data_IF_299836384800
#
_entry.id   IF_299836384800
#
_cell.length_a   1.000
_cell.length_b   1.000
_cell.length_c   1.000
_cell.angle_alpha   90.00
_cell.angle_beta   90.00
_cell.angle_gamma   90.00
#
_symmetry.space_group_name_H-M   'P 1'
#
loop_
_entity.id
_entity.type
_entity.pdbx_description
1 polymer ?
#
# COMPACT_ATOMS: atom_id res chain seq x y z
N UNK A 1 -2.44 -27.15 -13.72
CA UNK A 1 -2.20 -26.10 -15.10
C UNK A 1 -3.15 -24.80 -14.94
N UNK A 2 -4.30 -24.68 -14.52
CA UNK A 2 -4.77 -23.64 -14.60
C UNK A 2 -5.08 -22.50 -13.28
N UNK A 3 -4.68 -23.15 -12.62
CA UNK A 3 -4.62 -22.02 -11.02
C UNK A 3 -3.90 -21.40 -10.99
N UNK A 4 -2.79 -21.36 -11.28
CA UNK A 4 -1.57 -20.43 -10.76
C UNK A 4 -1.52 -19.26 -11.49
N UNK A 5 -1.86 -19.60 -13.05
CA UNK A 5 -1.85 -18.42 -13.64
C UNK A 5 -3.29 -17.65 -13.65
N UNK A 6 -4.30 -17.81 -12.62
CA UNK A 6 -5.31 -17.44 -12.97
C UNK A 6 -4.84 -16.07 -11.22
N UNK A 7 -4.01 -17.32 -10.46
CA UNK A 7 -4.40 -16.81 -8.91
C UNK A 7 -2.94 -15.32 -9.22
N UNK A 8 -1.96 -15.45 -10.09
CA UNK A 8 -0.98 -14.31 -10.72
C UNK A 8 -1.77 -13.31 -11.05
N UNK A 9 -2.73 -13.60 -12.10
CA UNK A 9 -3.31 -12.52 -12.83
C UNK A 9 -4.18 -11.52 -11.41
N UNK A 10 -4.82 -12.22 -10.55
CA UNK A 10 -5.91 -11.91 -9.57
C UNK A 10 -4.86 -10.93 -8.76
N UNK A 11 -3.96 -11.56 -8.49
CA UNK A 11 -2.56 -10.96 -7.55
C UNK A 11 -1.97 -9.46 -8.57
N UNK A 12 -1.44 -9.44 -9.36
CA UNK A 12 -1.17 -8.63 -10.31
C UNK A 12 -2.07 -7.29 -10.64
N UNK A 13 -3.93 -7.80 -10.74
CA UNK A 13 -4.42 -6.82 -10.69
C UNK A 13 -4.68 -5.98 -9.16
N UNK A 14 -4.48 -7.05 -8.22
CA UNK A 14 -5.08 -6.25 -6.88
C UNK A 14 -3.29 -5.23 -6.56
N UNK A 15 -2.14 -6.10 -6.82
CA UNK A 15 -1.09 -5.09 -6.76
C UNK A 15 -1.35 -3.81 -7.72
N UNK A 16 -1.69 -3.96 -8.93
CA UNK A 16 -1.70 -2.71 -9.96
C UNK A 16 -2.55 -1.66 -9.23
N UNK A 17 -3.88 -2.19 -8.92
CA UNK A 17 -4.99 -1.16 -8.49
C UNK A 17 -4.39 -0.33 -7.04
N UNK A 18 -3.71 -1.19 -6.36
CA UNK A 18 -3.14 -0.82 -4.91
C UNK A 18 -2.14 0.10 -5.04
N UNK A 19 -0.97 0.03 -6.02
CA UNK A 19 -0.25 0.78 -6.13
C UNK A 19 -0.52 2.13 -6.99
N UNK A 20 -1.56 1.71 -7.99
CA UNK A 20 -1.96 3.17 -8.74
C UNK A 20 -2.97 3.90 -7.65
N UNK A 21 -3.33 3.42 -6.72
CA UNK A 21 -4.23 4.47 -5.99
C UNK A 21 -2.89 4.68 -4.13
N UNK A 22 -2.28 4.01 -4.33
CA UNK A 22 -1.33 3.68 -2.94
C UNK A 22 -0.19 4.83 -3.41
N UNK A 23 0.32 4.43 -4.66
CA UNK A 23 1.35 5.48 -4.95
C UNK A 23 1.29 6.78 -4.37
N UNK A 24 0.63 7.35 -4.79
CA UNK A 24 0.65 8.49 -3.98
C UNK A 24 0.56 9.13 -2.57
N UNK A 25 0.44 7.82 -1.71
CA UNK A 25 0.11 7.93 -0.39
C UNK A 25 1.60 7.70 0.07
N UNK A 26 2.61 6.69 -0.71
CA UNK A 26 3.87 6.61 -0.29
C UNK A 26 4.50 7.64 -0.79
N UNK A 27 4.47 8.37 -1.92
CA UNK A 27 4.90 9.42 -2.30
C UNK A 27 4.56 10.59 -1.49
N UNK A 28 3.78 11.04 -0.51
CA UNK A 28 3.36 11.87 0.52
C UNK A 28 4.20 11.68 1.61
N UNK A 29 4.11 10.52 2.33
CA UNK A 29 5.16 9.70 2.82
C UNK A 29 5.95 9.60 2.96
N UNK A 30 6.61 9.62 1.71
CA UNK A 30 8.10 9.49 1.27
C UNK A 30 8.57 11.13 1.86
N UNK A 31 8.21 11.95 1.08
CA UNK A 31 8.42 13.41 1.43
C UNK A 31 8.36 14.35 2.43
N UNK A 32 6.84 13.45 3.23
CA UNK A 32 6.95 14.49 4.49
C UNK A 32 7.86 13.52 5.20
N UNK A 33 8.70 12.14 5.34
CA UNK A 33 10.19 11.82 5.87
C UNK A 33 11.16 12.22 5.56
N UNK A 34 11.16 12.82 4.29
CA UNK A 34 12.40 13.79 3.37
C UNK A 34 12.46 14.97 3.80
N UNK A 35 11.29 15.54 4.17
CA UNK A 35 11.46 17.12 4.22
C UNK A 35 11.93 16.83 6.07
N UNK A 36 11.43 15.90 6.88
CA UNK A 36 11.33 15.83 8.26
C UNK A 36 12.67 14.96 9.01
N UNK A 37 13.96 15.64 8.59
CA UNK A 37 14.64 14.21 9.80
C UNK A 37 14.76 14.35 11.16
N UNK A 38 13.66 14.80 12.07
CA UNK A 38 12.98 14.38 13.08
C UNK A 38 12.81 13.03 13.65
N UNK A 39 13.51 12.43 14.84
CA UNK A 39 13.08 10.64 15.16
C UNK A 39 11.36 10.66 15.06
N UNK A 40 11.01 12.07 15.61
CA UNK A 40 9.35 11.97 15.85
C UNK A 40 8.47 11.59 14.70
N UNK A 41 8.73 12.31 13.67
CA UNK A 41 8.53 11.58 12.26
C UNK A 41 8.57 10.54 11.67
N UNK A 42 9.34 10.07 11.89
CA UNK A 42 9.80 8.59 11.51
C UNK A 42 9.17 7.86 12.13
N UNK A 43 8.42 7.53 13.32
CA UNK A 43 7.60 7.44 14.10
C UNK A 43 6.69 7.16 13.58
N UNK A 44 5.88 8.37 13.30
CA UNK A 44 4.58 8.59 12.87
C UNK A 44 4.51 7.97 11.73
N UNK A 45 5.65 8.19 10.74
CA UNK A 45 5.60 8.02 9.50
C UNK A 45 5.57 6.09 9.22
N UNK A 46 6.00 5.74 10.10
CA UNK A 46 5.79 4.08 10.32
C UNK A 46 4.89 3.50 10.84
N UNK A 47 3.58 4.28 11.77
CA UNK A 47 2.94 4.08 12.02
C UNK A 47 1.99 4.09 11.03
N UNK A 48 2.08 5.05 10.11
CA UNK A 48 0.61 5.85 9.21
C UNK A 48 1.48 4.72 8.05
N UNK A 49 2.49 4.26 7.93
CA UNK A 49 2.34 3.18 6.50
C UNK A 49 1.90 1.55 6.91
N UNK A 50 1.79 1.72 8.32
CA UNK A 50 0.76 0.44 8.69
C UNK A 50 -0.80 0.61 8.53
N UNK A 51 -1.12 2.00 8.93
CA UNK A 51 -2.57 2.00 8.80
C UNK A 51 -2.57 2.17 7.20
N UNK A 52 -2.15 2.64 6.41
CA UNK A 52 -1.86 2.47 5.12
C UNK A 52 -2.14 1.32 4.66
N UNK A 53 -1.26 0.37 4.83
CA UNK A 53 -1.24 -1.15 4.46
C UNK A 53 -2.42 -1.61 5.00
N UNK A 54 -2.95 -1.61 6.63
CA UNK A 54 -4.23 -2.20 6.99
C UNK A 54 -5.14 -1.48 6.03
N UNK A 55 -5.57 -0.43 5.85
CA UNK A 55 -6.81 -0.05 4.78
C UNK A 55 -6.65 -0.70 3.65
N UNK A 56 -5.58 -0.18 2.86
CA UNK A 56 -5.34 -1.28 1.53
C UNK A 56 -5.54 -2.59 1.52
N UNK A 57 -5.22 -3.49 2.47
CA UNK A 57 -5.22 -5.28 2.66
C UNK A 57 -7.13 -5.11 2.79
N UNK A 58 -8.01 -4.17 3.74
CA UNK A 58 -9.36 -4.08 4.02
C UNK A 58 -9.73 -3.85 2.31
N UNK A 59 -9.31 -2.89 1.64
CA UNK A 59 -9.84 -2.29 0.56
C UNK A 59 -9.43 -3.66 -0.83
N UNK A 60 -8.79 -4.56 -1.09
CA UNK A 60 -8.60 -5.28 -1.63
C UNK A 60 -8.97 -6.55 -1.06
N UNK A 61 -9.60 -6.99 -0.01
CA UNK A 61 -10.54 -7.72 0.79
C UNK A 61 -12.30 -7.40 0.35
N UNK A 62 -12.47 -6.38 0.31
CA UNK A 62 -13.84 -6.16 -0.47
C UNK A 62 -14.03 -5.62 -1.55
N UNK A 63 -13.05 -5.34 -2.69
CA UNK A 63 -13.20 -5.48 -3.73
C UNK A 63 -12.91 -6.57 -5.11
N UNK A 64 -12.69 -8.06 -3.94
CA UNK A 64 -12.02 -8.81 -4.49
C UNK A 64 -13.64 -9.98 -3.55
N UNK A 65 -14.65 -9.38 -3.21
CA UNK A 65 -15.66 -10.39 -2.58
C UNK A 65 -16.83 -10.55 -3.48
#
# INVERSE_FOLDING_TARGET
MGDYHFTINLIRNIIMTFFQSGIWVVGFFYLLNKTHSSKSLLKASKIIMIIVFACLLLYSIDINR
#
